data_IF_134749191680
#
_entry.id   IF_134749191680
#
_cell.length_a   1.000
_cell.length_b   1.000
_cell.length_c   1.000
_cell.angle_alpha   90.00
_cell.angle_beta   90.00
_cell.angle_gamma   90.00
#
_symmetry.space_group_name_H-M   'P 1'
#
loop_
_entity.id
_entity.type
_entity.pdbx_description
1 polymer ?
#
# COMPACT_ATOMS: atom_id res chain seq x y z
N UNK A 1 8.98 86.89 12.06
CA UNK A 1 10.00 85.37 11.57
C UNK A 1 9.26 84.11 11.98
N UNK A 2 9.16 83.77 10.95
CA UNK A 2 7.91 82.61 10.88
C UNK A 2 9.15 81.12 10.07
N UNK A 3 9.38 80.21 10.95
CA UNK A 3 9.87 79.55 10.71
C UNK A 3 9.27 78.14 9.92
N UNK A 4 9.46 77.64 9.25
CA UNK A 4 8.58 76.62 8.33
C UNK A 4 9.53 75.39 8.59
N UNK A 5 8.70 74.55 9.36
CA UNK A 5 9.32 73.15 9.37
C UNK A 5 8.97 72.09 8.71
N UNK A 6 9.93 71.97 7.47
CA UNK A 6 9.67 70.82 6.53
C UNK A 6 9.94 69.21 7.11
N UNK A 7 8.92 68.62 7.65
CA UNK A 7 9.16 67.09 7.64
C UNK A 7 9.27 66.10 6.47
N UNK A 8 10.47 65.63 6.00
CA UNK A 8 10.74 65.06 5.03
C UNK A 8 10.10 63.83 5.73
N UNK A 9 8.76 62.85 5.50
CA UNK A 9 9.05 61.01 5.18
C UNK A 9 9.74 60.54 4.39
N UNK A 10 10.37 59.95 5.53
CA UNK A 10 11.59 58.69 4.42
C UNK A 10 10.90 57.73 4.30
N UNK A 11 10.17 57.43 3.32
CA UNK A 11 9.79 55.72 3.14
C UNK A 11 10.59 54.74 2.95
N UNK A 12 11.04 54.16 3.79
CA UNK A 12 11.33 52.65 3.52
C UNK A 12 11.13 51.95 3.32
N UNK A 13 11.33 51.65 2.12
CA UNK A 13 10.93 50.33 1.64
C UNK A 13 11.73 49.09 1.72
N UNK A 14 11.25 48.06 2.49
CA UNK A 14 11.61 47.28 2.99
C UNK A 14 11.27 46.35 2.04
N UNK A 15 12.30 45.70 1.24
CA UNK A 15 12.49 44.79 0.37
C UNK A 15 12.20 43.69 1.09
N UNK A 16 11.33 42.92 0.96
CA UNK A 16 11.31 41.56 1.17
C UNK A 16 11.95 40.72 0.49
N UNK A 17 13.27 40.09 0.62
CA UNK A 17 14.02 38.94 -0.49
C UNK A 17 13.10 37.97 -0.09
N UNK A 18 12.27 37.22 -0.49
CA UNK A 18 11.05 36.06 -0.99
C UNK A 18 12.63 35.40 -1.55
N UNK A 19 13.55 34.73 -0.66
CA UNK A 19 13.96 33.29 -1.08
C UNK A 19 12.99 32.27 -1.41
N UNK A 20 12.10 32.09 -2.99
CA UNK A 20 11.72 31.08 -3.45
C UNK A 20 12.76 30.37 -3.25
N UNK A 21 12.50 29.25 -2.46
CA UNK A 21 13.24 28.29 -2.27
C UNK A 21 13.02 27.78 -3.52
N UNK A 22 14.20 27.18 -4.42
CA UNK A 22 13.87 26.24 -5.53
C UNK A 22 13.49 24.79 -5.33
N UNK A 23 12.49 24.35 -5.49
CA UNK A 23 12.69 22.70 -4.89
C UNK A 23 13.16 21.99 -5.33
N UNK A 24 13.98 20.92 -4.70
CA UNK A 24 14.85 20.43 -5.17
C UNK A 24 14.50 19.60 -6.40
N UNK A 25 15.33 19.53 -7.30
CA UNK A 25 15.27 18.70 -8.95
C UNK A 25 14.91 16.93 -8.20
N UNK A 26 13.71 16.21 -8.53
CA UNK A 26 13.43 15.37 -8.42
C UNK A 26 13.07 15.21 -7.29
N UNK A 27 12.45 15.58 -6.21
CA UNK A 27 11.18 16.04 -5.47
C UNK A 27 9.81 15.87 -5.72
N UNK A 28 9.53 14.64 -5.83
CA UNK A 28 7.67 14.85 -5.96
C UNK A 28 6.83 15.08 -4.97
N UNK A 29 6.03 15.92 -4.48
CA UNK A 29 5.22 16.08 -3.17
C UNK A 29 3.78 16.18 -3.32
N UNK A 30 3.31 15.70 -2.59
CA UNK A 30 1.71 15.69 -2.11
C UNK A 30 1.31 16.03 -0.30
N UNK A 31 0.21 16.03 0.06
CA UNK A 31 -0.19 16.46 1.48
C UNK A 31 0.48 15.57 2.42
N UNK A 32 0.87 14.21 2.02
CA UNK A 32 1.03 13.12 2.86
C UNK A 32 2.32 12.68 2.33
N UNK A 33 3.27 12.83 0.96
CA UNK A 33 4.07 11.89 0.80
C UNK A 33 5.11 12.55 -0.46
N UNK A 34 5.97 12.80 0.58
CA UNK A 34 7.20 12.92 -0.67
C UNK A 34 8.71 12.60 -1.02
N UNK A 35 8.31 11.78 -2.08
CA UNK A 35 9.54 11.29 -2.74
C UNK A 35 10.40 11.86 -3.34
N UNK A 36 11.72 11.26 -2.82
CA UNK A 36 13.30 11.66 -3.59
C UNK A 36 13.56 11.08 -4.35
N UNK A 37 13.56 10.49 -5.84
CA UNK A 37 14.66 9.76 -6.14
C UNK A 37 16.44 10.16 -6.30
N UNK A 38 17.44 9.07 -5.48
CA UNK A 38 19.07 9.97 -5.04
C UNK A 38 19.21 9.51 -7.33
N UNK A 39 18.78 9.07 -7.75
CA UNK A 39 18.98 8.27 -9.59
C UNK A 39 18.12 9.25 -10.20
N UNK A 40 18.56 9.82 -10.89
CA UNK A 40 18.06 10.45 -12.17
C UNK A 40 17.78 9.61 -13.29
N UNK A 41 17.88 8.26 -13.49
CA UNK A 41 17.61 7.13 -14.68
C UNK A 41 16.25 6.82 -14.10
N UNK A 42 15.29 7.33 -13.21
CA UNK A 42 14.21 7.13 -12.56
C UNK A 42 13.30 8.16 -12.79
N UNK A 43 12.14 8.15 -13.35
CA UNK A 43 11.03 9.12 -13.27
C UNK A 43 9.79 8.71 -12.26
N UNK A 44 9.20 9.15 -11.43
CA UNK A 44 8.07 8.72 -10.66
C UNK A 44 6.45 8.76 -11.58
N UNK A 45 5.62 8.15 -11.91
CA UNK A 45 4.66 8.40 -12.77
C UNK A 45 3.58 9.42 -12.04
N UNK A 46 3.19 10.23 -12.80
CA UNK A 46 1.70 11.22 -12.18
C UNK A 46 0.95 10.65 -11.29
N UNK A 47 0.74 9.78 -11.37
CA UNK A 47 -0.33 8.93 -10.44
C UNK A 47 0.21 8.34 -8.92
N UNK A 48 1.37 8.26 -9.03
CA UNK A 48 2.20 7.87 -7.91
C UNK A 48 2.44 8.15 -6.55
N UNK A 49 2.00 9.94 -6.23
CA UNK A 49 2.14 10.11 -5.23
C UNK A 49 0.63 10.59 -4.94
N UNK A 50 -0.25 10.63 -6.10
CA UNK A 50 -1.50 10.83 -5.51
C UNK A 50 -1.97 9.08 -4.72
N UNK A 51 -1.67 8.70 -5.51
CA UNK A 51 -1.79 6.78 -5.15
C UNK A 51 -1.59 6.55 -3.46
N UNK A 52 -0.11 6.78 -3.41
CA UNK A 52 0.51 6.72 -1.97
C UNK A 52 -0.44 7.46 -0.47
N UNK A 53 -0.46 8.96 -1.08
CA UNK A 53 -1.33 10.09 -0.71
C UNK A 53 -2.81 8.83 0.15
N UNK A 54 -3.56 8.71 -0.83
CA UNK A 54 -5.44 8.20 -0.83
C UNK A 54 -4.43 6.86 0.16
N UNK A 55 -3.33 6.13 0.01
CA UNK A 55 -3.35 4.55 1.00
C UNK A 55 -3.21 5.33 2.62
N UNK A 56 -2.32 6.38 2.70
CA UNK A 56 -1.88 7.03 3.73
C UNK A 56 -3.53 7.00 4.45
N UNK A 57 -4.33 8.12 3.97
CA UNK A 57 -5.56 8.12 4.26
C UNK A 57 -6.39 7.19 4.63
N UNK A 58 -6.26 6.18 4.07
CA UNK A 58 -6.88 4.71 4.31
C UNK A 58 -6.38 4.06 5.54
N UNK A 59 -4.88 4.28 5.38
CA UNK A 59 -4.88 3.67 6.99
C UNK A 59 -5.18 3.82 8.10
N UNK A 60 -5.14 5.82 8.14
CA UNK A 60 -6.08 6.54 8.98
C UNK A 60 -7.35 5.80 9.11
N UNK A 61 -7.83 6.46 8.35
CA UNK A 61 -9.17 5.82 8.49
C UNK A 61 -9.62 4.27 8.60
N UNK A 62 -8.91 3.65 8.57
CA UNK A 62 -8.47 1.71 9.26
C UNK A 62 -8.72 2.45 10.92
N UNK A 63 -7.62 3.29 11.01
CA UNK A 63 -7.26 3.52 12.89
C UNK A 63 -8.64 4.41 13.02
N UNK A 64 -9.68 4.30 12.59
CA UNK A 64 -10.60 5.87 12.96
C UNK A 64 -10.32 6.71 13.28
N UNK A 65 -9.30 7.21 12.59
CA UNK A 65 -8.52 8.65 12.54
C UNK A 65 -8.52 9.10 11.51
N UNK A 66 -8.52 10.71 11.32
CA UNK A 66 -8.01 11.46 10.09
C UNK A 66 -6.48 11.64 9.68
N UNK A 67 -6.57 11.38 9.04
CA UNK A 67 -5.12 11.83 8.47
C UNK A 67 -4.32 13.49 8.82
N UNK A 68 -3.48 13.80 10.09
CA UNK A 68 -3.07 14.92 10.36
C UNK A 68 -2.94 15.72 8.90
N UNK A 69 -2.72 17.08 8.71
CA UNK A 69 -2.68 18.05 7.66
C UNK A 69 -0.96 17.98 7.60
N UNK A 70 -0.37 18.43 8.70
CA UNK A 70 0.96 18.14 9.00
C UNK A 70 2.23 17.10 8.82
N UNK A 71 0.83 16.11 8.32
CA UNK A 71 1.85 14.92 8.34
C UNK A 71 1.99 14.81 6.34
N UNK A 72 3.66 14.54 7.09
CA UNK A 72 4.82 14.56 5.45
C UNK A 72 5.86 13.33 6.14
N UNK A 73 5.79 12.22 5.05
CA UNK A 73 6.64 11.18 5.15
C UNK A 73 7.35 11.27 3.91
N UNK A 74 8.64 11.26 4.65
CA UNK A 74 9.83 11.69 3.55
C UNK A 74 10.14 9.92 2.82
N UNK A 75 10.03 9.56 1.84
CA UNK A 75 10.48 8.29 1.04
C UNK A 75 11.75 8.60 -0.25
N UNK A 76 12.70 8.24 0.52
CA UNK A 76 14.37 8.65 -0.65
C UNK A 76 13.88 6.93 -1.06
N UNK A 77 14.06 6.80 -2.51
CA UNK A 77 14.79 5.77 -2.77
C UNK A 77 16.44 5.93 -3.22
N UNK A 78 17.22 5.22 -2.39
CA UNK A 78 18.11 5.78 -2.11
C UNK A 78 19.53 4.53 -2.82
N UNK A 79 20.34 4.48 -3.59
CA UNK A 79 21.72 3.36 -3.83
C UNK A 79 21.51 2.60 -3.36
N UNK A 80 22.53 2.30 -3.72
CA UNK A 80 23.46 1.04 -2.75
C UNK A 80 23.81 1.07 -1.31
N UNK A 81 24.20 2.36 -0.74
CA UNK A 81 24.28 3.13 0.49
C UNK A 81 22.78 3.65 1.21
N UNK A 82 22.16 2.93 1.12
CA UNK A 82 20.93 2.34 2.01
C UNK A 82 21.01 2.30 3.50
N UNK A 83 20.41 3.17 4.42
CA UNK A 83 20.55 2.83 5.63
C UNK A 83 20.06 1.65 6.33
N UNK A 84 19.35 0.75 5.01
CA UNK A 84 18.29 -0.52 5.82
C UNK A 84 19.27 -1.72 5.91
N UNK A 85 20.37 -1.60 4.67
CA UNK A 85 21.40 -2.47 4.67
C UNK A 85 22.32 -2.85 5.86
N UNK A 86 22.80 -2.45 6.73
CA UNK A 86 23.15 -2.35 7.96
C UNK A 86 22.42 -2.55 9.39
N UNK A 87 21.24 -2.43 8.47
CA UNK A 87 19.85 -2.70 9.99
C UNK A 87 19.05 -4.06 9.69
N UNK A 88 19.22 -4.43 8.58
CA UNK A 88 18.53 -5.63 8.59
C UNK A 88 18.98 -7.16 7.31
N UNK A 89 19.71 -6.55 6.25
CA UNK A 89 20.17 -6.34 5.12
C UNK A 89 18.40 -6.51 4.46
N UNK A 90 18.14 -5.58 4.44
CA UNK A 90 16.69 -5.10 3.89
C UNK A 90 16.87 -4.21 2.70
N UNK A 91 16.43 -4.20 1.48
CA UNK A 91 16.49 -3.32 0.49
C UNK A 91 15.64 -1.91 0.81
N UNK A 92 14.94 -2.53 2.07
CA UNK A 92 13.53 -1.13 2.43
C UNK A 92 13.48 -1.26 3.97
N UNK A 93 13.05 -0.17 4.45
CA UNK A 93 12.78 0.16 6.27
C UNK A 93 12.13 1.56 6.30
N UNK A 94 11.65 1.59 7.40
CA UNK A 94 11.35 2.91 7.91
C UNK A 94 12.03 3.38 9.31
N UNK A 95 12.90 4.05 9.22
CA UNK A 95 13.40 4.56 10.31
C UNK A 95 12.86 5.61 11.40
N UNK A 96 12.73 5.17 12.39
CA UNK A 96 11.49 6.02 13.36
C UNK A 96 12.51 7.30 13.74
N UNK A 97 13.51 6.96 13.72
CA UNK A 97 14.54 8.49 14.36
C UNK A 97 14.19 9.61 13.52
N UNK A 98 14.23 9.08 12.39
CA UNK A 98 14.16 10.36 10.96
C UNK A 98 13.15 10.73 10.67
N UNK A 99 12.30 9.77 10.88
CA UNK A 99 10.75 9.88 10.69
C UNK A 99 10.59 9.51 8.74
N UNK A 100 11.57 8.65 8.11
CA UNK A 100 11.52 8.32 6.82
C UNK A 100 11.74 7.14 6.29
N UNK A 101 11.15 6.73 5.39
CA UNK A 101 11.25 5.24 4.84
C UNK A 101 12.49 5.92 3.57
N UNK A 102 12.75 4.62 3.24
CA UNK A 102 13.93 4.34 2.93
C UNK A 102 14.24 2.81 1.52
N UNK A 103 14.34 2.91 0.81
CA UNK A 103 14.38 1.93 -0.29
C UNK A 103 15.12 2.51 -1.22
N UNK A 104 15.63 1.28 -1.47
CA UNK A 104 16.40 0.52 -2.83
C UNK A 104 16.28 0.72 -3.94
N UNK A 105 14.82 0.54 -4.19
CA UNK A 105 14.22 0.49 -5.43
C UNK A 105 12.58 0.77 -5.01
N UNK A 106 11.70 1.42 -6.37
CA UNK A 106 10.51 1.63 -6.10
C UNK A 106 9.86 0.76 -6.17
N UNK A 107 10.29 -0.15 -7.01
CA UNK A 107 9.37 -1.85 -7.80
C UNK A 107 10.36 -3.29 -7.99
N UNK A 108 10.83 -3.02 -6.50
CA UNK A 108 11.58 -4.50 -6.44
C UNK A 108 11.22 -5.53 -7.25
N UNK A 109 11.60 -5.98 -8.05
CA UNK A 109 11.34 -6.77 -9.36
C UNK A 109 10.24 -8.41 -8.33
N UNK A 110 8.98 -8.54 -9.22
CA UNK A 110 8.17 -10.19 -8.71
C UNK A 110 7.42 -9.15 -7.46
N UNK A 111 7.71 -8.25 -6.98
CA UNK A 111 6.68 -7.77 -5.91
C UNK A 111 5.64 -6.59 -7.26
N UNK A 112 4.17 -6.59 -6.24
CA UNK A 112 3.40 -5.45 -6.93
C UNK A 112 3.84 -3.87 -7.13
N UNK A 113 3.21 -3.11 -7.75
CA UNK A 113 3.75 -1.87 -8.48
C UNK A 113 4.07 -1.18 -6.96
N UNK A 114 4.75 -0.62 -6.51
CA UNK A 114 5.24 0.31 -5.39
C UNK A 114 4.25 -0.06 -4.20
N UNK A 115 4.30 -2.01 -3.96
CA UNK A 115 4.11 -2.63 -2.63
C UNK A 115 5.03 -2.95 -1.48
N UNK A 116 6.20 -2.27 -1.97
CA UNK A 116 6.75 -1.95 -0.88
C UNK A 116 6.73 -0.78 -0.13
N UNK A 117 6.61 0.51 -1.16
CA UNK A 117 6.74 1.70 -0.20
C UNK A 117 5.70 1.72 -0.02
N UNK A 118 4.27 1.02 -0.24
CA UNK A 118 3.30 0.78 0.78
C UNK A 118 3.66 0.36 2.03
N UNK A 119 4.12 -1.17 2.49
CA UNK A 119 4.43 -1.76 3.70
C UNK A 119 5.35 -0.72 4.36
N UNK A 120 6.50 -0.30 3.93
CA UNK A 120 7.30 0.94 4.76
C UNK A 120 6.15 2.28 5.37
N UNK A 121 5.60 2.67 4.66
CA UNK A 121 4.41 3.62 4.68
C UNK A 121 3.46 3.24 5.89
N UNK A 122 3.04 1.86 6.17
CA UNK A 122 2.07 1.51 6.55
C UNK A 122 3.10 1.22 8.27
N UNK A 123 4.58 1.44 8.27
CA UNK A 123 5.29 1.68 9.45
C UNK A 123 5.19 3.12 9.79
N UNK A 124 5.76 3.47 8.70
CA UNK A 124 5.63 5.12 9.41
C UNK A 124 4.40 5.91 10.13
N UNK A 125 3.08 5.37 9.44
CA UNK A 125 1.92 5.72 10.10
C UNK A 125 1.13 5.08 11.30
N UNK A 126 1.69 3.75 11.89
CA UNK A 126 1.86 3.11 12.65
C UNK A 126 2.78 3.92 13.92
N UNK A 127 3.92 3.91 13.59
CA UNK A 127 4.45 4.51 14.53
C UNK A 127 4.30 6.13 15.05
N UNK A 128 3.38 6.76 14.05
CA UNK A 128 2.89 8.37 14.66
C UNK A 128 1.38 8.27 15.60
N UNK A 129 0.86 7.12 15.34
CA UNK A 129 -0.70 6.92 15.94
C UNK A 129 0.11 6.12 17.48
N UNK A 130 0.63 4.87 17.43
CA UNK A 130 0.59 3.43 18.08
C UNK A 130 2.14 3.95 18.76
N UNK A 131 3.59 4.23 18.55
CA UNK A 131 5.09 4.05 18.37
C UNK A 131 5.44 2.51 17.75
N UNK A 132 6.26 2.15 18.60
CA UNK A 132 6.87 1.19 18.17
C UNK A 132 6.69 -0.43 18.87
N UNK A 133 7.02 -1.28 18.27
CA UNK A 133 6.42 -2.91 18.93
C UNK A 133 7.47 -3.47 18.65
N UNK A 134 7.23 -4.66 19.14
CA UNK A 134 8.02 -5.93 19.16
C UNK A 134 8.12 -6.35 17.68
N UNK A 135 9.22 -6.90 16.89
CA UNK A 135 9.24 -6.84 15.48
C UNK A 135 7.40 -7.74 15.27
N UNK A 136 7.92 -8.88 15.13
CA UNK A 136 6.44 -9.19 15.25
C UNK A 136 4.94 -8.34 14.79
N UNK A 137 4.46 -7.96 15.55
CA UNK A 137 3.48 -7.14 15.14
C UNK A 137 3.80 -5.68 14.54
N UNK A 138 5.05 -5.21 14.72
CA UNK A 138 5.13 -4.50 13.98
C UNK A 138 5.41 -4.66 12.28
N UNK A 139 5.83 -6.10 11.36
CA UNK A 139 6.07 -5.87 10.52
C UNK A 139 4.53 -6.90 10.17
N UNK A 140 3.62 -7.42 11.08
CA UNK A 140 3.00 -8.61 10.64
C UNK A 140 1.61 -7.00 10.56
N UNK A 141 1.93 -6.09 11.73
CA UNK A 141 0.60 -5.06 11.06
C UNK A 141 0.35 -4.30 9.34
N UNK A 142 2.34 -4.32 9.45
CA UNK A 142 2.44 -3.31 8.61
C UNK A 142 2.00 -4.24 6.94
N UNK A 143 2.20 -5.51 6.75
CA UNK A 143 2.10 -6.57 5.82
C UNK A 143 0.85 -6.65 6.06
N UNK A 144 -0.40 -6.82 6.55
CA UNK A 144 -1.38 -6.95 6.57
C UNK A 144 -2.20 -5.78 5.98
N UNK A 145 -1.62 -4.71 6.35
CA UNK A 145 -2.48 -3.11 5.58
C UNK A 145 -1.71 -2.88 3.80
N UNK A 146 -0.52 -3.50 3.57
CA UNK A 146 -0.07 -3.25 2.40
C UNK A 146 -0.08 -3.92 1.05
N UNK A 147 -0.48 -4.95 1.68
CA UNK A 147 -0.26 -6.20 0.50
C UNK A 147 1.05 -6.35 -0.43
N UNK A 148 1.85 -6.56 -0.32
CA UNK A 148 2.81 -6.04 -0.67
C UNK A 148 3.18 -7.38 -1.78
N UNK A 149 2.57 -8.56 -2.06
CA UNK A 149 2.45 -9.87 -3.12
C UNK A 149 0.66 -9.95 -3.44
N UNK A 150 0.63 -9.90 -5.00
CA UNK A 150 -0.25 -10.63 -5.56
C UNK A 150 -0.37 -11.98 -5.15
N UNK A 151 -1.01 -12.43 -3.93
CA UNK A 151 -1.50 -13.98 -3.94
C UNK A 151 -2.89 -13.76 -4.01
N UNK A 152 -2.99 -15.15 -5.29
CA UNK A 152 -4.49 -15.43 -5.23
C UNK A 152 -4.91 -15.90 -4.73
N UNK A 153 -4.47 -17.21 -3.44
CA UNK A 153 -4.79 -17.35 -2.53
C UNK A 153 -4.24 -17.22 -1.20
N UNK A 154 -5.07 -17.16 0.11
CA UNK A 154 -4.15 -16.86 0.61
C UNK A 154 -3.74 -18.30 1.34
N UNK A 155 -2.71 -18.63 2.54
CA UNK A 155 -1.94 -19.56 2.29
C UNK A 155 -2.64 -20.57 3.54
N UNK A 156 -2.54 -21.28 3.82
CA UNK A 156 -3.02 -22.22 5.14
C UNK A 156 -2.56 -21.50 6.56
N UNK A 157 -3.03 -21.17 7.69
CA UNK A 157 -2.56 -20.49 9.04
C UNK A 157 -1.16 -21.53 9.25
N UNK A 158 -0.26 -21.10 9.78
CA UNK A 158 1.00 -21.62 10.14
C UNK A 158 1.41 -21.37 11.47
N UNK A 159 2.20 -22.33 12.23
CA UNK A 159 2.43 -21.60 13.62
C UNK A 159 3.15 -20.18 13.76
N UNK A 160 3.21 -19.35 15.00
CA UNK A 160 3.67 -18.18 14.87
C UNK A 160 4.44 -17.83 15.79
N UNK A 161 4.52 -18.91 17.27
CA UNK A 161 4.37 -18.34 18.72
C UNK A 161 6.01 -18.42 18.64
N UNK A 162 6.98 -19.07 18.07
CA UNK A 162 8.52 -19.03 17.83
C UNK A 162 8.74 -17.40 17.21
N UNK A 163 8.09 -17.01 16.42
CA UNK A 163 8.41 -15.29 15.83
C UNK A 163 8.20 -14.34 17.13
N UNK A 164 7.66 -14.66 18.24
CA UNK A 164 6.87 -13.33 19.25
C UNK A 164 8.13 -12.36 19.57
N UNK A 165 9.08 -12.88 19.55
CA UNK A 165 10.20 -12.59 19.97
C UNK A 165 11.54 -11.93 19.17
N UNK A 166 11.21 -12.49 18.25
CA UNK A 166 12.39 -12.43 17.17
C UNK A 166 12.32 -10.72 16.25
N UNK A 167 13.67 -11.01 16.03
CA UNK A 167 14.13 -10.04 15.09
C UNK A 167 13.98 -9.80 13.71
N UNK A 168 13.10 -8.43 13.05
CA UNK A 168 13.01 -8.74 12.12
C UNK A 168 13.28 -9.50 10.67
N UNK A 169 14.59 -9.92 10.34
CA UNK A 169 14.82 -10.74 9.58
C UNK A 169 14.73 -12.36 9.71
N UNK A 170 14.21 -12.95 11.44
CA UNK A 170 13.92 -13.83 11.48
C UNK A 170 12.30 -14.07 11.47
N UNK A 171 11.22 -13.11 11.13
CA UNK A 171 9.92 -13.26 11.25
C UNK A 171 9.53 -13.19 9.76
N UNK A 172 8.87 -14.72 9.89
CA UNK A 172 8.30 -14.58 8.58
C UNK A 172 6.59 -13.17 8.36
N UNK A 173 6.77 -12.35 7.34
CA UNK A 173 6.09 -11.44 7.70
C UNK A 173 4.65 -11.68 7.13
N UNK A 174 4.13 -12.90 6.09
CA UNK A 174 3.13 -13.50 5.64
C UNK A 174 2.43 -14.06 6.57
N UNK A 175 3.34 -14.63 7.44
CA UNK A 175 2.56 -15.65 8.58
C UNK A 175 2.09 -14.70 9.75
N UNK A 176 2.91 -13.45 10.18
CA UNK A 176 2.62 -12.73 11.13
C UNK A 176 1.16 -11.54 10.90
N UNK A 177 1.18 -11.44 9.55
CA UNK A 177 0.18 -10.86 8.99
C UNK A 177 -0.86 -11.07 9.03
N UNK A 178 -1.46 -12.69 8.62
CA UNK A 178 -2.61 -13.37 8.78
C UNK A 178 -2.96 -13.34 10.41
N UNK A 179 -2.24 -13.79 11.47
CA UNK A 179 -2.08 -14.17 12.60
C UNK A 179 -2.54 -12.33 13.50
N UNK A 180 -2.01 -11.52 12.93
CA UNK A 180 -2.19 -9.70 13.40
C UNK A 180 -3.76 -9.52 13.02
N UNK A 181 -4.30 -9.83 11.42
CA UNK A 181 -5.60 -9.66 11.15
C UNK A 181 -6.49 -10.84 11.76
N UNK A 182 -6.17 -12.03 12.21
CA UNK A 182 -6.73 -13.32 12.82
C UNK A 182 -7.23 -11.87 14.39
N UNK A 183 -6.16 -11.07 14.69
CA UNK A 183 -6.60 -11.36 16.50
C UNK A 183 -7.17 -9.63 16.18
N UNK A 184 -6.83 -8.66 14.76
CA UNK A 184 -8.18 -7.94 14.91
C UNK A 184 -9.10 -8.02 14.42
N UNK A 185 -9.42 -9.08 13.53
CA UNK A 185 -10.59 -9.19 13.22
C UNK A 185 -11.95 -9.87 14.51
N UNK A 186 -11.00 -10.77 15.19
CA UNK A 186 -11.52 -11.68 16.52
C UNK A 186 -11.86 -10.70 17.46
N UNK A 187 -10.45 -10.43 17.48
CA UNK A 187 -10.78 -9.26 19.05
C UNK A 187 -10.55 -7.84 19.00
N UNK A 188 -10.97 -7.21 18.15
CA UNK A 188 -11.16 -6.17 17.85
C UNK A 188 -9.15 -5.00 18.17
N UNK A 189 -9.50 -3.93 17.11
CA UNK A 189 -8.40 -3.06 17.09
C UNK A 189 -7.66 -2.51 18.28
N UNK A 190 -8.41 -1.92 19.12
CA UNK A 190 -8.07 -1.91 20.11
C UNK A 190 -7.75 -2.07 21.82
N UNK A 191 -8.02 -3.75 21.24
CA UNK A 191 -7.13 -4.86 22.24
C UNK A 191 -6.01 -5.27 21.78
N UNK A 192 -5.78 -5.40 20.22
CA UNK A 192 -4.52 -5.56 19.59
C UNK A 192 -3.78 -3.96 19.80
N UNK A 193 -3.74 -2.85 19.92
CA UNK A 193 -3.38 -1.88 20.23
C UNK A 193 -2.50 -2.04 21.55
N UNK A 194 -2.97 -2.09 22.53
CA UNK A 194 -2.69 -2.56 23.79
C UNK A 194 -1.37 -3.64 23.84
N UNK A 195 -1.81 -4.89 22.75
CA UNK A 195 -0.70 -5.49 22.81
C UNK A 195 0.60 -4.92 22.32
N UNK A 196 -0.18 -4.39 20.96
CA UNK A 196 1.35 -3.81 20.29
C UNK A 196 2.27 -2.60 20.77
N UNK A 197 1.90 -1.59 21.67
CA UNK A 197 2.37 -0.84 22.31
C UNK A 197 2.85 -1.05 23.64
N UNK A 198 2.73 -2.28 24.07
CA UNK A 198 2.79 -2.93 25.25
C UNK A 198 4.54 -4.18 24.77
N UNK A 199 4.53 -4.50 24.07
CA UNK A 199 5.20 -5.65 23.07
C UNK A 199 6.51 -5.44 23.05
N UNK A 200 7.38 -4.49 22.90
CA UNK A 200 8.17 -3.78 22.55
C UNK A 200 8.94 -4.09 23.85
N UNK A 201 10.38 -4.89 23.13
CA UNK A 201 11.53 -5.66 24.32
C UNK A 201 11.16 -5.94 24.97
N UNK A 202 10.28 -7.19 24.99
CA UNK A 202 9.31 -8.00 25.87
C UNK A 202 10.40 -9.35 25.42
N UNK A 203 10.28 -10.48 26.17
CA UNK A 203 10.67 -11.67 25.61
C UNK A 203 9.38 -13.01 25.55
N UNK A 204 9.42 -13.55 24.63
CA UNK A 204 8.15 -14.50 24.55
C UNK A 204 7.61 -14.81 25.45
N UNK A 205 7.87 -15.34 26.22
CA UNK A 205 6.91 -15.63 27.15
C UNK A 205 6.36 -14.44 28.02
N UNK A 206 6.95 -13.22 28.16
CA UNK A 206 6.25 -12.04 28.83
C UNK A 206 5.43 -11.39 27.90
N UNK A 207 5.33 -11.41 26.14
CA UNK A 207 4.54 -11.20 25.70
C UNK A 207 3.15 -12.32 25.44
N UNK A 208 3.61 -13.58 25.71
CA UNK A 208 2.10 -14.75 25.86
C UNK A 208 1.51 -14.52 26.86
N UNK A 209 2.32 -13.89 28.26
CA UNK A 209 1.12 -13.16 29.06
C UNK A 209 0.52 -11.79 29.15
N UNK A 210 1.46 -11.14 28.58
CA UNK A 210 0.52 -9.57 27.88
C UNK A 210 -0.76 -9.88 27.18
N UNK A 211 -0.57 -10.91 26.49
CA UNK A 211 -1.62 -11.59 25.12
C UNK A 211 -2.72 -12.08 26.36
N UNK A 212 -2.44 -13.47 27.26
CA UNK A 212 -3.48 -13.93 28.21
C UNK A 212 -4.05 -12.88 28.79
N UNK A 213 -3.26 -11.41 29.18
CA UNK A 213 -4.07 -10.41 30.20
C UNK A 213 -5.51 -9.64 29.75
N UNK A 214 -4.91 -9.68 28.15
CA UNK A 214 -5.63 -8.62 27.05
C UNK A 214 -6.53 -9.56 26.78
N UNK A 215 -6.61 -10.42 25.82
CA UNK A 215 -7.21 -11.23 25.42
C UNK A 215 -8.53 -12.09 26.57
N UNK A 216 -8.09 -12.55 27.79
CA UNK A 216 -8.53 -13.57 28.51
C UNK A 216 -8.14 -14.89 27.79
N UNK A 217 -7.28 -15.35 26.99
CA UNK A 217 -7.02 -16.35 26.71
C UNK A 217 -5.68 -16.77 26.59
N UNK A 218 -5.43 -17.80 26.94
CA UNK A 218 -3.48 -18.26 26.47
C UNK A 218 -2.90 -18.02 25.05
N UNK A 219 -2.00 -17.01 24.83
CA UNK A 219 -1.55 -17.81 23.34
C UNK A 219 -1.72 -18.82 22.69
N UNK A 220 -1.26 -19.65 23.05
CA UNK A 220 -1.47 -21.25 23.02
C UNK A 220 -2.85 -21.43 21.97
N UNK A 221 -3.79 -21.08 23.07
CA UNK A 221 -5.43 -21.02 22.84
C UNK A 221 -6.03 -20.53 21.66
N UNK A 222 -5.27 -19.23 21.54
CA UNK A 222 -5.55 -17.93 20.30
C UNK A 222 -4.48 -18.78 19.05
N UNK A 223 -3.47 -19.48 19.42
CA UNK A 223 -2.88 -19.87 17.82
C UNK A 223 -3.58 -21.11 17.77
N UNK A 224 -3.85 -22.22 18.77
CA UNK A 224 -5.20 -23.40 18.14
C UNK A 224 -6.12 -22.40 17.39
N UNK A 225 -6.64 -22.03 17.96
CA UNK A 225 -7.80 -20.81 17.19
C UNK A 225 -7.81 -20.36 15.93
N UNK A 226 -6.27 -19.81 15.67
CA UNK A 226 -6.13 -19.39 14.44
C UNK A 226 -5.41 -20.72 13.57
N UNK A 227 -4.79 -21.70 13.83
CA UNK A 227 -4.37 -22.57 13.16
C UNK A 227 -5.64 -23.58 12.21
N UNK A 228 -7.01 -23.63 13.54
CA UNK A 228 -8.05 -24.34 13.18
C UNK A 228 -9.12 -23.74 12.28
N UNK A 229 -8.79 -21.95 11.98
CA UNK A 229 -9.75 -21.74 11.58
C UNK A 229 -9.12 -21.74 9.73
N UNK A 230 -10.38 -20.99 9.12
CA UNK A 230 -9.83 -21.15 7.62
C UNK A 230 -8.45 -19.70 7.09
N UNK A 231 -8.29 -19.93 6.15
CA UNK A 231 -7.23 -19.16 5.77
C UNK A 231 -7.68 -17.70 5.39
N UNK A 232 -6.88 -16.69 6.41
CA UNK A 232 -7.26 -15.01 6.17
C UNK A 232 -6.29 -14.47 5.00
N UNK A 233 -7.16 -13.41 4.66
CA UNK A 233 -6.93 -12.61 3.53
C UNK A 233 -5.69 -11.65 4.43
N UNK A 234 -5.20 -10.69 3.48
CA UNK A 234 -4.65 -9.37 4.19
C UNK A 234 -5.81 -8.06 3.42
N UNK A 235 -5.68 -7.07 4.15
CA UNK A 235 -6.22 -6.13 4.26
C UNK A 235 -6.08 -5.39 3.08
N UNK A 236 -7.27 -4.44 2.04
CA UNK A 236 -7.07 -4.58 0.60
C UNK A 236 -7.38 -2.92 0.73
N UNK A 237 -6.99 -2.20 1.48
CA UNK A 237 -6.85 -0.84 1.99
C UNK A 237 -6.37 -0.15 0.55
N UNK A 238 -5.46 -0.58 -0.06
CA UNK A 238 -4.88 0.18 -1.20
C UNK A 238 -5.61 0.07 -2.41
N UNK A 239 -6.38 -1.05 -2.84
CA UNK A 239 -7.34 -1.62 -3.88
C UNK A 239 -8.68 -1.42 -4.14
N UNK A 240 -8.93 -1.32 -2.65
CA UNK A 240 -10.89 -1.09 -2.62
C UNK A 240 -11.42 -0.21 -2.72
N UNK A 241 -11.66 0.62 -3.59
CA UNK A 241 -12.65 2.18 -3.66
C UNK A 241 -13.60 1.78 -3.79
N UNK A 242 -14.92 1.39 -2.55
CA UNK A 242 -16.32 1.04 -3.26
C UNK A 242 -17.12 2.84 -3.02
N UNK A 243 -16.53 4.04 -2.41
CA UNK A 243 -17.05 5.31 -3.41
C UNK A 243 -16.81 5.50 -4.66
N UNK A 244 -15.84 5.24 -4.97
CA UNK A 244 -15.31 5.52 -5.99
C UNK A 244 -15.62 4.57 -7.69
N UNK A 245 -16.66 3.38 -7.21
CA UNK A 245 -16.87 1.98 -8.13
C UNK A 245 -18.31 2.46 -9.28
N UNK A 246 -17.66 2.06 -10.60
CA UNK A 246 -18.70 2.19 -11.43
C UNK A 246 -19.55 1.38 -11.89
N UNK A 247 -21.15 1.60 -11.89
CA UNK A 247 -21.95 0.77 -11.88
C UNK A 247 -21.12 -0.15 -13.45
N UNK A 248 -21.39 -1.98 -13.01
CA UNK A 248 -21.16 -2.28 -14.04
C UNK A 248 -22.88 -2.54 -14.63
N UNK A 249 -23.45 -2.76 -15.89
CA UNK A 249 -24.51 -2.73 -16.25
C UNK A 249 -24.58 -4.18 -17.19
N UNK A 250 -25.52 -3.97 -18.06
CA UNK A 250 -25.02 -5.60 -19.30
C UNK A 250 -23.94 -5.42 -19.79
N UNK A 251 -23.20 -4.37 -19.90
CA UNK A 251 -22.37 -4.20 -20.74
C UNK A 251 -21.42 -3.02 -19.75
N UNK A 252 -20.32 -3.39 -19.51
CA UNK A 252 -18.87 -2.24 -18.97
C UNK A 252 -17.75 -2.84 -20.34
N UNK A 253 -17.12 -1.51 -20.23
CA UNK A 253 -16.00 -1.42 -21.55
C UNK A 253 -14.71 -0.47 -20.59
N UNK A 254 -13.69 -0.55 -20.77
CA UNK A 254 -12.55 -0.10 -20.36
C UNK A 254 -11.37 -0.17 -21.27
N UNK A 255 -10.80 1.13 -21.64
CA UNK A 255 -9.86 0.99 -22.65
C UNK A 255 -8.71 1.96 -21.42
N UNK A 256 -7.61 1.76 -21.73
CA UNK A 256 -6.71 2.46 -21.11
C UNK A 256 -5.15 1.97 -21.79
N UNK A 257 -4.32 3.20 -22.31
CA UNK A 257 -3.22 3.40 -22.40
C UNK A 257 -2.51 3.86 -21.52
N UNK A 258 -0.86 2.31 -21.36
CA UNK A 258 -0.07 2.98 -20.08
C UNK A 258 0.69 4.33 -20.58
N UNK A 259 0.81 4.86 -19.27
CA UNK A 259 1.58 6.30 -20.00
C UNK A 259 2.07 6.88 -18.59
N UNK A 260 3.07 7.43 -18.19
CA UNK A 260 3.55 8.01 -16.95
C UNK A 260 3.05 8.76 -16.74
N UNK A 261 2.84 9.61 -18.00
CA UNK A 261 1.94 11.35 -17.49
C UNK A 261 0.58 11.31 -17.09
N UNK A 262 -0.08 10.02 -17.49
CA UNK A 262 -1.56 10.03 -17.22
C UNK A 262 -1.93 9.79 -15.42
N UNK A 263 -2.24 10.70 -14.67
CA UNK A 263 -2.50 10.62 -13.06
C UNK A 263 -3.46 8.89 -12.84
N UNK A 264 -3.87 8.36 -13.77
CA UNK A 264 -4.50 7.23 -13.17
C UNK A 264 -3.73 5.97 -13.50
N UNK A 265 -2.41 6.26 -13.50
CA UNK A 265 -0.75 5.62 -13.50
C UNK A 265 0.12 5.57 -12.45
N UNK A 266 0.20 4.69 -11.42
CA UNK A 266 1.24 4.46 -11.05
C UNK A 266 2.56 3.58 -11.21
N UNK A 267 3.53 3.61 -9.89
CA UNK A 267 4.91 3.28 -10.78
C UNK A 267 5.74 4.06 -10.70
N UNK A 268 6.97 3.43 -11.43
CA UNK A 268 8.24 4.44 -12.08
C UNK A 268 8.77 4.21 -13.72
N UNK A 269 9.11 4.76 -14.12
CA UNK A 269 9.17 4.56 -15.83
C UNK A 269 11.11 4.60 -15.14
N UNK A 270 12.06 3.66 -16.07
CA UNK A 270 13.40 3.66 -16.05
C UNK A 270 13.86 2.99 -17.27
N UNK A 271 15.18 2.36 -17.14
CA UNK A 271 15.99 1.33 -18.36
C UNK A 271 15.32 0.26 -18.13
N UNK A 272 15.33 -0.11 -17.16
CA UNK A 272 14.77 -1.51 -17.14
C UNK A 272 13.18 -1.87 -17.38
N UNK A 273 12.56 -1.06 -18.13
CA UNK A 273 10.98 -1.17 -18.24
C UNK A 273 10.50 -1.96 -16.85
N UNK A 274 9.93 -1.13 -16.01
CA UNK A 274 9.34 -1.55 -14.65
C UNK A 274 7.76 -1.25 -15.81
N UNK A 275 7.04 -2.26 -15.10
CA UNK A 275 5.62 -2.23 -15.21
C UNK A 275 5.08 -1.38 -14.26
N UNK A 276 4.17 -0.62 -15.06
CA UNK A 276 2.88 0.55 -14.08
C UNK A 276 2.00 -0.08 -13.81
N UNK A 277 0.66 0.42 -13.24
CA UNK A 277 -0.48 -0.23 -12.75
C UNK A 277 -1.05 1.33 -13.04
N UNK A 278 -2.35 1.14 -13.33
CA UNK A 278 -3.60 2.01 -12.76
C UNK A 278 -4.81 0.70 -12.42
N UNK A 279 -5.53 1.53 -11.74
CA UNK A 279 -6.64 0.99 -10.61
C UNK A 279 -7.99 1.37 -11.21
N UNK A 280 -8.79 0.58 -11.51
CA UNK A 280 -10.12 0.81 -11.54
C UNK A 280 -11.19 -0.06 -10.23
N UNK A 281 -12.19 0.64 -9.34
CA UNK A 281 -12.77 0.03 -8.98
C UNK A 281 -14.38 -0.19 -9.73
N UNK A 282 -15.47 -1.06 -9.89
CA UNK A 282 -16.16 -1.31 -10.41
C UNK A 282 -17.20 -2.28 -9.64
N UNK A 283 -18.66 -2.04 -9.35
CA UNK A 283 -19.68 -2.54 -8.99
C UNK A 283 -20.85 -3.29 -9.57
N UNK A 284 -20.55 -4.32 -9.87
CA UNK A 284 -21.57 -5.60 -9.92
C UNK A 284 -22.83 -6.23 -9.67
N UNK A 285 -24.00 -4.74 -9.70
CA UNK A 285 -25.18 -4.98 -8.86
C UNK A 285 -26.12 -6.31 -9.19
N UNK A 286 -25.90 -6.86 -9.97
CA UNK A 286 -26.68 -8.03 -9.82
C UNK A 286 -25.57 -8.90 -10.46
N UNK A 287 -25.65 -10.14 -9.67
CA UNK A 287 -24.57 -11.32 -9.71
C UNK A 287 -25.37 -12.23 -11.01
N UNK A 288 -24.35 -13.08 -11.49
CA UNK A 288 -24.50 -13.56 -12.63
C UNK A 288 -23.57 -14.47 -13.31
N UNK A 289 -23.74 -14.99 -14.62
CA UNK A 289 -22.56 -15.13 -15.58
C UNK A 289 -21.90 -13.96 -16.54
N UNK A 290 -20.74 -13.76 -16.41
CA UNK A 290 -20.65 -12.94 -17.27
C UNK A 290 -19.24 -12.98 -18.40
N UNK A 291 -19.39 -12.66 -19.61
CA UNK A 291 -18.12 -12.84 -20.40
C UNK A 291 -16.96 -11.91 -20.31
N UNK A 292 -15.80 -12.08 -19.59
CA UNK A 292 -14.73 -11.08 -19.79
C UNK A 292 -13.69 -11.74 -21.01
N UNK A 293 -13.53 -10.35 -21.87
CA UNK A 293 -12.83 -10.25 -22.84
C UNK A 293 -11.72 -9.28 -22.65
N UNK A 294 -10.63 -10.08 -22.46
CA UNK A 294 -9.08 -8.67 -21.93
C UNK A 294 -8.37 -8.92 -23.28
N UNK A 295 -8.02 -7.85 -23.95
CA UNK A 295 -6.88 -7.39 -25.47
C UNK A 295 -5.93 -6.72 -24.71
N UNK A 296 -4.90 -6.84 -25.36
CA UNK A 296 -3.40 -6.04 -25.44
C UNK A 296 -3.22 -5.44 -26.68
N UNK A 297 -3.15 -4.56 -27.58
CA UNK A 297 -2.57 -3.91 -28.49
C UNK A 297 -1.20 -4.53 -28.92
N UNK A 298 -0.69 -5.09 -27.69
CA UNK A 298 0.71 -5.28 -27.91
C UNK A 298 0.79 -6.81 -27.45
N UNK A 299 1.38 -8.16 -28.44
CA UNK A 299 1.13 -9.27 -27.52
C UNK A 299 2.09 -9.40 -26.40
N UNK A 300 2.24 -10.40 -25.10
CA UNK A 300 2.95 -9.75 -24.26
C UNK A 300 4.30 -10.45 -24.34
N UNK A 301 5.05 -9.67 -24.70
CA UNK A 301 6.83 -10.21 -25.21
C UNK A 301 7.75 -11.42 -24.51
N UNK A 302 6.55 -11.54 -23.36
CA UNK A 302 7.39 -13.39 -22.60
C UNK A 302 6.41 -13.50 -22.26
N UNK A 303 6.78 -15.17 -21.41
CA UNK A 303 5.68 -16.05 -21.17
C UNK A 303 6.70 -16.11 -19.41
N UNK A 304 7.65 -15.18 -19.32
CA UNK A 304 8.41 -15.59 -18.17
C UNK A 304 8.61 -14.69 -16.68
N UNK A 305 7.91 -13.20 -17.10
CA UNK A 305 7.96 -12.41 -15.92
C UNK A 305 6.24 -11.58 -16.58
N UNK A 306 5.68 -11.18 -15.72
CA UNK A 306 4.22 -10.81 -16.02
C UNK A 306 4.42 -9.06 -16.13
N UNK A 307 4.67 -8.80 -17.52
CA UNK A 307 4.85 -7.85 -18.14
C UNK A 307 2.64 -6.88 -18.10
N UNK A 308 1.98 -8.01 -18.51
CA UNK A 308 0.73 -7.15 -18.88
C UNK A 308 -0.18 -8.22 -18.08
N UNK A 309 -0.90 -8.22 -17.12
CA UNK A 309 -2.00 -8.24 -15.96
C UNK A 309 -3.04 -7.83 -15.98
N UNK A 310 -3.93 -8.01 -15.94
CA UNK A 310 -5.22 -7.41 -14.81
C UNK A 310 -5.60 -8.16 -13.88
N UNK A 311 -5.40 -7.57 -12.33
CA UNK A 311 -6.02 -8.71 -11.10
C UNK A 311 -7.26 -8.15 -10.77
N UNK A 312 -8.17 -8.82 -11.06
CA UNK A 312 -9.43 -8.65 -10.24
C UNK A 312 -9.58 -9.24 -8.84
N UNK A 313 -9.73 -8.03 -7.90
CA UNK A 313 -9.65 -8.28 -6.93
C UNK A 313 -11.42 -7.95 -6.15
N UNK A 314 -11.84 -9.35 -5.43
CA UNK A 314 -13.30 -9.08 -5.28
C UNK A 314 -12.92 -8.28 -3.93
N UNK A 315 -13.64 -6.85 -3.69
CA UNK A 315 -13.39 -6.44 -2.45
C UNK A 315 -14.84 -6.85 -1.14
N UNK A 316 -13.90 -6.80 -0.04
CA UNK A 316 -15.07 -7.59 0.79
C UNK A 316 -14.17 -7.60 2.27
N UNK A 317 -14.52 -8.52 3.14
CA UNK A 317 -14.04 -9.16 4.29
C UNK A 317 -13.61 -10.80 3.89
N UNK A 318 -12.87 -11.43 4.13
CA UNK A 318 -12.19 -12.54 3.88
C UNK A 318 -12.91 -13.59 3.40
N UNK A 319 -13.97 -13.68 3.92
CA UNK A 319 -15.11 -14.56 3.07
C UNK A 319 -15.21 -14.48 1.96
N UNK A 320 -15.49 -12.93 1.47
CA UNK A 320 -15.74 -12.49 0.10
C UNK A 320 -15.05 -12.25 -0.25
N UNK A 321 -13.56 -11.55 0.14
CA UNK A 321 -12.60 -11.73 -0.85
C UNK A 321 -12.04 -12.81 -2.05
N UNK A 322 -12.06 -12.59 -3.21
CA UNK A 322 -11.14 -13.19 -3.98
C UNK A 322 -9.99 -12.57 -5.12
N UNK A 323 -9.26 -13.27 -5.73
CA UNK A 323 -8.25 -12.76 -6.59
C UNK A 323 -8.25 -13.40 -7.40
N UNK A 324 -8.46 -13.31 -8.29
CA UNK A 324 -8.03 -13.75 -9.99
C UNK A 324 -7.27 -12.92 -11.24
N UNK A 325 -5.95 -13.31 -11.28
CA UNK A 325 -5.65 -12.80 -12.63
C UNK A 325 -5.43 -12.80 -13.35
N UNK A 326 -5.63 -12.50 -14.68
CA UNK A 326 -5.70 -12.43 -16.36
C UNK A 326 -4.82 -11.96 -16.86
N UNK A 327 -4.12 -12.62 -17.76
CA UNK A 327 -2.83 -11.87 -18.72
C UNK A 327 -3.94 -11.77 -20.15
N UNK A 328 -4.91 -12.79 -20.62
CA UNK A 328 -4.95 -12.58 -21.98
C UNK A 328 -6.57 -13.40 -21.82
N UNK A 329 -7.92 -12.80 -21.99
CA UNK A 329 -9.04 -13.57 -21.52
C UNK A 329 -9.94 -13.46 -22.68
N UNK A 330 -10.84 -14.31 -22.76
CA UNK A 330 -12.29 -14.47 -23.31
C UNK A 330 -12.84 -15.71 -23.00
N UNK A 331 -13.39 -15.52 -21.68
CA UNK A 331 -13.75 -16.71 -20.49
C UNK A 331 -14.80 -16.26 -19.82
N UNK A 332 -15.96 -17.11 -19.37
CA UNK A 332 -17.11 -17.24 -18.56
C UNK A 332 -17.03 -16.92 -17.67
N UNK A 333 -17.24 -16.09 -15.73
CA UNK A 333 -17.01 -16.05 -15.40
C UNK A 333 -18.61 -15.63 -14.39
N UNK A 334 -18.76 -16.75 -12.77
CA UNK A 334 -19.46 -16.48 -12.01
C UNK A 334 -18.83 -14.60 -11.67
N UNK A 335 -19.55 -14.65 -11.63
CA UNK A 335 -19.79 -13.12 -10.52
C UNK A 335 -21.06 -12.67 -9.29
N UNK A 336 -20.41 -12.67 -8.48
CA UNK A 336 -21.54 -12.48 -7.51
C UNK A 336 -21.96 -11.00 -7.60
N UNK A 337 -22.85 -10.83 -6.74
CA UNK A 337 -22.85 -9.11 -6.65
C UNK A 337 -22.10 -8.23 -5.33
N UNK A 338 -21.71 -7.57 -6.10
CA UNK A 338 -20.48 -6.78 -5.27
C UNK A 338 -19.91 -6.02 -5.62
N UNK A 339 -18.71 -5.32 -5.10
CA UNK A 339 -17.57 -4.61 -5.50
C UNK A 339 -16.08 -5.46 -5.95
N UNK A 340 -15.63 -4.77 -7.43
CA UNK A 340 -14.43 -5.53 -7.65
C UNK A 340 -13.76 -4.51 -8.19
N UNK A 341 -12.53 -4.76 -7.42
CA UNK A 341 -11.01 -3.89 -7.65
C UNK A 341 -10.37 -4.52 -9.40
N UNK A 342 -9.93 -4.04 -10.29
CA UNK A 342 -8.99 -3.85 -11.14
C UNK A 342 -7.85 -3.37 -11.26
N UNK A 343 -7.32 -4.18 -11.30
CA UNK A 343 -5.64 -3.33 -11.28
C UNK A 343 -4.99 -4.09 -12.47
N UNK A 344 -4.39 -3.08 -13.18
CA UNK A 344 -3.91 -3.30 -14.73
C UNK A 344 -2.85 -2.58 -14.23
N UNK A 345 -1.81 -3.91 -14.65
CA UNK A 345 -0.45 -3.97 -14.64
C UNK A 345 0.38 -3.56 -16.14
N UNK A 346 1.01 -3.46 -17.14
CA UNK A 346 1.07 -3.44 -18.41
C UNK A 346 2.27 -2.64 -18.14
N UNK A 347 3.72 -2.83 -19.67
CA UNK A 347 4.66 -2.08 -19.90
C UNK A 347 4.24 -0.79 -20.14
N UNK A 348 5.39 0.16 -20.33
CA UNK A 348 4.35 1.43 -21.68
C UNK A 348 3.81 1.30 -22.57
N UNK A 349 3.34 2.35 -22.92
CA UNK A 349 3.39 2.18 -25.04
C UNK A 349 2.78 1.06 -24.72
N UNK A 350 1.18 0.71 -23.93
CA UNK A 350 0.49 -0.73 -23.84
C UNK A 350 -0.88 0.06 -23.93
N UNK A 351 -1.84 -0.46 -24.64
CA UNK A 351 -3.23 -0.62 -24.78
C UNK A 351 -3.82 -1.93 -24.08
N UNK A 352 -4.73 -1.80 -23.26
CA UNK A 352 -5.08 -2.70 -22.60
C UNK A 352 -6.86 -2.42 -22.63
N UNK A 353 -7.88 -3.36 -23.12
CA UNK A 353 -9.14 -3.42 -23.31
C UNK A 353 -9.76 -4.56 -22.30
N UNK A 354 -10.70 -4.01 -21.99
CA UNK A 354 -11.28 -5.08 -20.99
C UNK A 354 -12.50 -4.50 -20.90
N UNK A 355 -13.70 -5.78 -21.59
CA UNK A 355 -14.68 -5.99 -21.76
C UNK A 355 -15.34 -6.78 -20.36
N UNK A 356 -16.66 -6.40 -19.94
CA UNK A 356 -17.39 -7.30 -19.06
C UNK A 356 -18.52 -7.14 -20.10
N UNK A 357 -19.52 -8.60 -20.34
CA UNK A 357 -21.02 -8.26 -20.49
C UNK A 357 -21.80 -9.60 -20.11
N UNK A 358 -22.65 -9.34 -19.39
CA UNK A 358 -23.26 -10.38 -18.54
C UNK A 358 -24.36 -11.28 -19.72
N UNK A 359 -23.79 -12.81 -19.78
CA UNK A 359 -24.45 -13.40 -20.96
C UNK A 359 -25.43 -14.44 -19.99
N UNK A 360 -25.72 -14.34 -18.83
CA UNK A 360 -26.22 -15.47 -17.95
C UNK A 360 -26.94 -14.46 -16.93
N UNK A 361 -28.00 -15.53 -15.95
CA UNK A 361 -28.44 -15.22 -14.75
C UNK A 361 -27.50 -15.50 -13.91
#
# INVERSE_FOLDING_TARGET
MTQRRHASLALQLIAVWVLACTPEPGASHDQHVELSLENDAREVCAGSIPHLDRYIERIFSFFGVAAPAYLNVPVLVVGTESPCADLYASSSCYVAAEETVYLADLDLEGRRTLGVVRHELGHAVIDRLWGQSAPFFNEGLAESLSQTLDRATPPPPAPVGDMLDRIPAEVDYGAAAYFVRFLVDTRGLERFKQVFQRSLGRSRAEIEALMASIYGASFQALEAEYLSGPARCQYQLDVCEPESAIAVGDRFHLTRAASCDDPDFYGSAGEDDLDIAAQQTIEVRTGGTYRLEIAYDVPPLSTEYPRSQVVMTRCGDCEEQSIRTFRQADEELQLEAGVYALEMVMPFDTVVTINLQRVGP
#
